data_IF_905869512026
#
_entry.id   IF_905869512026
#
_cell.length_a   1.000
_cell.length_b   1.000
_cell.length_c   1.000
_cell.angle_alpha   90.00
_cell.angle_beta   90.00
_cell.angle_gamma   90.00
#
_symmetry.space_group_name_H-M   'P 1'
#
loop_
_entity.id
_entity.type
_entity.pdbx_description
1 polymer ?
#
# COMPACT_ATOMS: atom_id res chain seq x y z
N UNK A 1 9.25 -2.64 -4.22
CA UNK A 1 7.77 -2.15 -4.60
C UNK A 1 7.67 -1.19 -3.71
N UNK A 2 6.91 0.12 -4.20
CA UNK A 2 6.74 1.17 -2.94
C UNK A 2 5.38 1.58 -3.38
N UNK A 3 3.99 1.51 -2.83
CA UNK A 3 2.67 1.98 -2.67
C UNK A 3 2.82 3.33 -2.68
N UNK A 4 2.29 3.48 -3.76
CA UNK A 4 2.23 5.15 -3.84
C UNK A 4 1.29 5.86 -2.49
N UNK A 5 1.35 6.64 -1.60
CA UNK A 5 0.74 7.45 -0.62
C UNK A 5 -1.04 6.98 -0.59
N UNK A 6 -1.15 5.78 0.13
CA UNK A 6 -2.05 4.82 -0.24
C UNK A 6 -3.18 5.89 1.14
N UNK A 7 -2.92 6.77 1.55
CA UNK A 7 -2.87 8.07 2.20
C UNK A 7 -4.20 8.78 0.95
N UNK A 8 -5.56 8.91 1.36
CA UNK A 8 -6.55 9.08 0.14
C UNK A 8 -6.82 8.19 -0.83
N UNK A 9 -6.45 6.64 -0.63
CA UNK A 9 -6.78 5.76 -1.29
C UNK A 9 -7.97 4.62 -0.55
N UNK A 10 -8.02 4.62 1.03
CA UNK A 10 -9.25 4.07 1.55
C UNK A 10 -10.43 4.99 2.33
N UNK A 11 -11.63 4.72 1.69
CA UNK A 11 -12.66 5.46 2.39
C UNK A 11 -12.85 5.08 3.81
N UNK A 12 -13.22 6.26 4.54
CA UNK A 12 -13.33 6.72 6.23
C UNK A 12 -14.59 6.07 6.02
N UNK A 13 -15.27 5.21 6.83
CA UNK A 13 -16.75 4.91 7.66
C UNK A 13 -17.53 5.73 7.74
N UNK A 14 -18.64 5.27 6.80
CA UNK A 14 -19.43 6.76 7.39
C UNK A 14 -19.87 7.36 8.77
N UNK A 15 -20.09 6.72 9.29
CA UNK A 15 -19.78 7.13 10.59
C UNK A 15 -18.97 8.07 11.44
N UNK A 16 -17.73 7.97 10.77
CA UNK A 16 -16.41 8.58 11.13
C UNK A 16 -16.01 10.11 10.31
N UNK A 17 -16.74 10.36 9.44
CA UNK A 17 -16.47 11.24 8.11
C UNK A 17 -16.19 12.52 9.28
N UNK A 18 -17.48 12.97 10.12
CA UNK A 18 -17.39 13.37 10.34
C UNK A 18 -16.71 14.20 11.61
N UNK A 19 -15.51 13.16 12.08
CA UNK A 19 -14.55 13.33 12.81
C UNK A 19 -12.87 14.06 11.93
N UNK A 20 -13.24 14.28 10.96
CA UNK A 20 -12.33 14.43 10.01
C UNK A 20 -12.56 16.11 9.57
N UNK A 21 -13.68 16.70 10.48
CA UNK A 21 -13.80 18.20 9.73
C UNK A 21 -12.74 18.30 9.97
N UNK A 22 -12.30 19.54 8.95
CA UNK A 22 -11.62 20.68 8.78
C UNK A 22 -12.05 22.04 8.47
N UNK A 23 -11.99 23.54 8.50
CA UNK A 23 -12.27 24.61 8.56
C UNK A 23 -11.70 25.53 7.76
N UNK A 24 -11.98 25.96 6.45
CA UNK A 24 -11.34 27.18 5.73
C UNK A 24 -12.02 28.36 5.92
N UNK A 25 -11.28 29.28 5.10
CA UNK A 25 -12.32 30.98 5.19
C UNK A 25 -13.47 30.49 4.86
N UNK A 26 -13.64 29.17 3.12
CA UNK A 26 -14.48 29.28 2.52
C UNK A 26 -15.97 28.35 3.21
N UNK A 27 -15.52 27.71 4.13
CA UNK A 27 -16.47 27.01 5.03
C UNK A 27 -15.97 25.99 6.10
N UNK A 28 -16.57 24.57 6.05
CA UNK A 28 -16.74 24.11 6.64
C UNK A 28 -16.60 22.43 5.62
N UNK A 29 -15.51 21.35 5.54
CA UNK A 29 -15.31 20.30 4.79
C UNK A 29 -14.76 19.15 5.40
N UNK A 30 -15.00 18.04 5.05
CA UNK A 30 -14.55 16.80 5.72
C UNK A 30 -14.51 15.81 4.57
N UNK A 31 -13.42 14.71 5.21
CA UNK A 31 -12.74 13.72 4.64
C UNK A 31 -13.79 12.83 4.08
N UNK A 32 -13.70 12.17 2.92
CA UNK A 32 -14.23 10.57 2.44
C UNK A 32 -13.15 10.05 2.24
N UNK A 33 -12.16 10.29 2.48
CA UNK A 33 -10.87 9.46 2.02
C UNK A 33 -9.36 9.65 3.52
N UNK A 34 -9.08 8.69 3.80
CA UNK A 34 -8.22 8.67 4.93
C UNK A 34 -7.12 9.78 4.77
N UNK A 35 -7.21 11.21 5.33
CA UNK A 35 -6.46 11.88 5.38
C UNK A 35 -5.39 11.52 6.24
N UNK A 36 -4.03 12.74 5.56
CA UNK A 36 -3.05 12.62 6.28
C UNK A 36 -3.05 13.44 7.94
N UNK A 37 -2.30 12.51 8.69
CA UNK A 37 -2.24 13.87 10.04
C UNK A 37 -3.53 13.18 11.03
N UNK A 38 -4.24 11.84 10.75
CA UNK A 38 -4.65 10.95 11.66
C UNK A 38 -4.10 10.01 12.41
N UNK A 39 -4.14 9.82 13.57
CA UNK A 39 -3.06 9.07 14.22
C UNK A 39 -3.03 7.34 14.01
N UNK A 40 -4.14 6.94 13.56
CA UNK A 40 -4.80 5.61 12.96
C UNK A 40 -4.66 5.11 11.38
N UNK A 41 -4.37 6.28 10.63
CA UNK A 41 -3.79 6.22 9.59
C UNK A 41 -2.53 5.02 9.23
N UNK A 42 -1.54 5.23 9.75
CA UNK A 42 -0.63 4.23 9.43
C UNK A 42 -0.96 2.34 9.43
N UNK A 43 -1.00 2.58 10.78
CA UNK A 43 -1.62 1.39 11.63
C UNK A 43 -3.18 0.65 9.99
N UNK A 44 -3.90 1.06 10.29
CA UNK A 44 -5.17 1.54 8.87
C UNK A 44 -4.25 0.74 7.64
N UNK A 45 -3.60 1.30 7.45
CA UNK A 45 -2.97 1.86 5.73
C UNK A 45 -1.99 -0.35 5.84
N UNK A 46 -0.89 -0.22 6.59
CA UNK A 46 -0.44 -1.36 7.37
C UNK A 46 -1.46 -2.74 7.03
N UNK A 47 -2.36 -2.82 7.73
CA UNK A 47 -3.34 -3.61 7.90
C UNK A 47 -3.85 -3.97 6.40
N UNK A 48 -4.32 -2.80 5.67
CA UNK A 48 -4.49 -2.80 3.95
C UNK A 48 -3.92 -3.26 3.21
N UNK A 49 -2.83 -2.80 3.24
CA UNK A 49 -1.63 -4.25 2.52
C UNK A 49 -1.85 -5.27 2.86
N UNK A 50 -1.33 -5.52 4.10
CA UNK A 50 -1.21 -6.98 4.55
C UNK A 50 -2.55 -7.57 4.28
N UNK A 51 -3.89 -6.94 4.28
CA UNK A 51 -4.52 -8.05 3.63
C UNK A 51 -4.61 -8.16 2.23
N UNK A 52 -4.22 -7.39 1.56
CA UNK A 52 -3.93 -7.52 0.06
C UNK A 52 -3.37 -8.55 -0.48
N UNK A 53 -2.09 -8.46 0.34
CA UNK A 53 -0.83 -9.69 0.03
C UNK A 53 -0.78 -10.88 0.77
N UNK A 54 -2.20 -11.23 1.40
CA UNK A 54 -2.20 -12.22 2.84
C UNK A 54 -1.81 -13.69 1.96
N UNK A 55 -2.53 -13.49 0.82
CA UNK A 55 -2.25 -15.07 -0.04
C UNK A 55 -0.88 -15.07 -0.82
N UNK A 56 0.25 -13.97 -0.60
CA UNK A 56 1.03 -14.50 -1.37
C UNK A 56 2.35 -14.94 -0.31
N UNK A 57 1.72 -14.75 0.88
CA UNK A 57 2.68 -15.59 2.10
C UNK A 57 3.82 -16.58 1.58
N UNK A 58 2.88 -17.36 0.75
CA UNK A 58 3.94 -18.82 0.68
C UNK A 58 4.87 -18.64 -0.68
N UNK A 59 4.60 -17.59 -0.64
CA UNK A 59 5.43 -17.50 -2.23
C UNK A 59 6.84 -16.23 -1.47
N UNK A 60 6.60 -16.19 -0.41
CA UNK A 60 7.79 -15.00 0.56
C UNK A 60 7.42 -13.85 -0.11
N UNK A 61 6.44 -13.26 -0.63
CA UNK A 61 5.90 -11.77 -0.51
C UNK A 61 5.99 -11.43 0.91
N UNK A 62 6.81 -10.38 1.03
CA UNK A 62 6.84 -9.43 2.39
C UNK A 62 6.47 -8.20 2.31
N UNK A 63 5.67 -8.19 3.59
CA UNK A 63 5.00 -6.28 3.38
C UNK A 63 5.40 -5.61 4.58
N UNK A 64 5.79 -4.71 4.02
CA UNK A 64 6.82 -3.56 5.43
C UNK A 64 6.28 -1.78 5.42
N UNK A 65 4.92 -1.75 6.02
CA UNK A 65 4.43 -0.33 5.51
C UNK A 65 3.73 0.06 4.36
N UNK A 66 4.69 0.64 3.46
CA UNK A 66 4.55 0.75 1.67
C UNK A 66 5.00 0.39 0.83
N UNK A 67 6.12 -0.98 1.79
CA UNK A 67 6.87 -1.47 0.59
C UNK A 67 6.50 -3.23 0.84
N UNK A 68 7.01 -3.34 -0.49
CA UNK A 68 6.79 -4.56 -0.66
C UNK A 68 7.94 -5.30 -1.17
N UNK A 69 8.26 -6.65 -0.97
CA UNK A 69 9.25 -7.28 -1.53
C UNK A 69 9.64 -8.39 -1.55
N UNK A 70 10.09 -9.29 -2.02
CA UNK A 70 10.47 -10.75 -2.74
C UNK A 70 11.66 -11.30 -3.40
N UNK A 71 11.95 -12.59 -2.47
CA UNK A 71 12.88 -12.73 -3.41
C UNK A 71 12.62 -14.69 -3.56
N UNK A 72 13.18 -14.78 -4.76
CA UNK A 72 13.70 -16.22 -5.27
C UNK A 72 15.32 -16.25 -6.08
N UNK A 73 15.33 -17.67 -5.96
CA UNK A 73 16.47 -18.27 -6.42
C UNK A 73 16.50 -18.74 -8.17
N UNK A 74 14.88 -18.48 -8.43
CA UNK A 74 14.70 -19.55 -9.91
C UNK A 74 13.78 -17.81 -10.89
N UNK A 75 14.61 -17.27 -11.42
CA UNK A 75 14.50 -16.40 -12.47
C UNK A 75 12.72 -16.22 -12.93
N UNK A 76 12.50 -17.76 -13.34
CA UNK A 76 10.56 -17.86 -13.97
C UNK A 76 9.98 -18.23 -12.90
N UNK A 77 10.27 -18.35 -11.86
CA UNK A 77 9.53 -18.29 -10.73
C UNK A 77 9.39 -17.14 -10.33
N UNK A 78 9.99 -16.37 -10.26
CA UNK A 78 10.14 -14.66 -9.27
C UNK A 78 9.19 -13.98 -10.44
N UNK A 79 8.92 -14.19 -11.74
CA UNK A 79 8.29 -13.55 -12.67
C UNK A 79 7.05 -13.66 -12.49
N UNK A 80 6.98 -14.92 -12.15
CA UNK A 80 5.07 -15.32 -11.39
C UNK A 80 4.80 -15.20 -10.36
N UNK A 81 5.63 -14.91 -9.25
CA UNK A 81 5.41 -14.14 -8.51
C UNK A 81 5.28 -12.78 -8.73
N UNK A 82 6.11 -11.97 -8.89
CA UNK A 82 5.72 -10.78 -9.62
C UNK A 82 4.33 -10.78 -10.41
N UNK A 83 4.01 -11.00 -11.01
CA UNK A 83 2.91 -10.99 -11.89
C UNK A 83 1.67 -11.18 -10.56
N UNK A 84 1.57 -12.08 -9.46
CA UNK A 84 0.80 -12.27 -8.81
C UNK A 84 0.82 -11.01 -7.86
N UNK A 85 1.74 -10.47 -7.70
CA UNK A 85 1.69 -9.22 -6.85
C UNK A 85 1.28 -8.01 -7.56
N UNK A 86 1.39 -7.24 -8.82
CA UNK A 86 1.17 -7.04 -9.39
C UNK A 86 -0.71 -6.85 -9.80
N UNK A 87 -1.09 -7.91 -9.71
CA UNK A 87 -2.59 -8.43 -10.28
C UNK A 87 -2.80 -8.12 -8.38
N UNK A 88 -2.73 -8.73 -7.38
CA UNK A 88 -3.07 -8.50 -6.49
C UNK A 88 -2.99 -7.38 -5.74
N UNK A 89 -1.76 -6.11 -6.44
CA UNK A 89 -1.93 -4.60 -6.01
C UNK A 89 -3.40 -4.11 -6.94
N UNK A 90 -3.59 -4.21 -8.17
CA UNK A 90 -4.55 -3.82 -9.08
C UNK A 90 -5.84 -3.83 -8.70
N UNK A 91 -5.92 -5.23 -7.70
CA UNK A 91 -7.24 -5.83 -7.30
C UNK A 91 -7.46 -4.93 -6.11
N UNK A 92 -6.49 -4.57 -5.44
CA UNK A 92 -6.89 -3.81 -3.73
C UNK A 92 -6.86 -2.19 -4.47
N UNK A 93 -7.07 -2.08 -5.58
CA UNK A 93 -6.93 -0.38 -5.77
C UNK A 93 -5.24 0.28 -5.66
N UNK A 94 -4.66 -0.26 -5.38
CA UNK A 94 -3.63 0.07 -4.79
C UNK A 94 -2.62 0.54 -5.95
N UNK A 95 -2.09 1.91 -5.75
CA UNK A 95 -1.08 2.49 -7.04
C UNK A 95 0.82 2.30 -6.77
N UNK A 96 1.60 1.70 -8.02
CA UNK A 96 2.83 1.80 -7.28
C UNK A 96 3.75 2.80 -7.99
N UNK A 97 5.14 2.95 -6.96
CA UNK A 97 5.39 4.44 -7.53
C UNK A 97 6.52 3.84 -8.71
N UNK A 98 6.37 4.32 -9.95
CA UNK A 98 7.58 3.71 -10.94
C UNK A 98 9.53 3.96 -10.38
N UNK A 99 8.97 5.05 -9.95
CA UNK A 99 11.01 5.51 -9.74
C UNK A 99 11.53 4.64 -8.48
N UNK A 100 10.30 4.81 -7.26
CA UNK A 100 11.08 3.45 -6.69
C UNK A 100 10.94 2.16 -6.51
N UNK A 101 10.27 1.75 -7.61
CA UNK A 101 9.93 0.31 -7.71
C UNK A 101 10.80 -0.10 -8.66
N UNK A 102 11.47 -1.13 -7.79
CA UNK A 102 12.84 -1.89 -8.24
C UNK A 102 12.10 -3.81 -8.59
N UNK A 103 12.34 -3.76 -9.97
CA UNK A 103 12.11 -5.32 -10.40
C UNK A 103 13.16 -6.21 -10.90
N UNK A 104 13.18 -7.38 -10.61
CA UNK A 104 14.02 -8.60 -10.65
C UNK A 104 15.33 -8.11 -10.70
N UNK A 105 16.11 -7.34 -9.93
CA UNK A 105 17.36 -7.03 -9.45
C UNK A 105 18.03 -8.41 -8.82
N UNK A 106 19.36 -8.31 -8.94
CA UNK A 106 20.09 -9.27 -7.92
C UNK A 106 20.32 -8.97 -6.77
N UNK A 107 20.48 -7.60 -6.53
CA UNK A 107 20.88 -7.25 -4.77
C UNK A 107 20.05 -6.21 -4.45
N UNK A 108 19.23 -6.09 -3.42
CA UNK A 108 18.57 -4.36 -3.12
C UNK A 108 18.72 -4.62 -1.77
N UNK A 109 19.36 -2.86 -1.22
CA UNK A 109 19.17 -2.66 0.20
C UNK A 109 17.71 -2.36 0.61
N UNK A 110 17.35 -3.07 1.26
CA UNK A 110 16.10 -3.01 1.81
C UNK A 110 15.88 -2.18 3.29
N UNK A 111 15.50 -1.34 3.74
CA UNK A 111 15.21 -0.31 4.85
C UNK A 111 16.26 0.70 5.24
N UNK A 112 17.52 0.42 4.72
CA UNK A 112 18.83 1.67 4.88
C UNK A 112 19.90 0.60 5.66
#
# INVERSE_FOLDING_TARGET
>A
MDVISAFHTIRIRENDIHKTGFVTPDGHFEFLLMPFGVTNSPSTLTRAIKLAYYNLEPHKVNTYIDDITTSDHDFNYHLKVLHKILEATRNAGFKLTSEKSLFAIYEISLFG
#
